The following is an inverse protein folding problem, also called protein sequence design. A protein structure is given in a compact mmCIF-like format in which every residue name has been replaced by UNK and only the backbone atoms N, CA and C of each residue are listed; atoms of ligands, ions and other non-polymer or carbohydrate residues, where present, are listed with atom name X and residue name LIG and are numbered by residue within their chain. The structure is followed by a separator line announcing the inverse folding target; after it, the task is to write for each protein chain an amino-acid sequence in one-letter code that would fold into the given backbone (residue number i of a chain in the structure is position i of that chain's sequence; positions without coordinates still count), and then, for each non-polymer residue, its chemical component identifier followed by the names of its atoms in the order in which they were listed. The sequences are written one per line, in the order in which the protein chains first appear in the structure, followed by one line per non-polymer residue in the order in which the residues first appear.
data_IF_422114213350
#
_entry.id   IF_422114213350
#
_cell.length_a   1.000
_cell.length_b   1.000
_cell.length_c   1.000
_cell.angle_alpha   90.00
_cell.angle_beta   90.00
_cell.angle_gamma   90.00
#
_symmetry.space_group_name_H-M   'P 1'
#
loop_
_entity.id
_entity.type
_entity.pdbx_description
1 polymer ?
#
# COMPACT_ATOMS: atom_id res chain seq x y z
N UNK A 1 -15.62 -6.38 -20.54
CA UNK A 1 -14.89 -4.77 -20.36
C UNK A 1 -14.38 -4.64 -19.01
N UNK A 2 -14.10 -4.19 -18.57
CA UNK A 2 -13.45 -3.93 -16.74
C UNK A 2 -14.05 -2.66 -16.56
N UNK A 3 -14.73 -2.82 -15.26
CA UNK A 3 -15.53 -0.89 -14.73
C UNK A 3 -14.89 -1.34 -13.66
N UNK A 4 -14.30 0.23 -13.32
CA UNK A 4 -13.63 0.00 -11.87
C UNK A 4 -14.81 0.28 -11.46
N UNK A 5 -14.30 -0.26 -9.68
CA UNK A 5 -15.41 -0.16 -8.52
C UNK A 5 -16.25 1.48 -8.42
N UNK A 6 -16.84 1.55 -7.42
CA UNK A 6 -17.78 2.69 -7.72
C UNK A 6 -17.61 3.04 -5.87
N UNK A 7 -17.52 3.51 -5.44
CA UNK A 7 -18.27 4.24 -3.97
C UNK A 7 -19.38 3.75 -3.67
N UNK A 8 -19.69 3.56 -1.91
CA UNK A 8 -21.21 3.74 -1.45
C UNK A 8 -21.58 4.63 -1.83
N UNK A 9 -21.41 6.13 -2.19
CA UNK A 9 -21.96 6.85 -2.40
C UNK A 9 -22.33 7.41 -3.93
N UNK A 10 -22.45 5.96 -4.87
CA UNK A 10 -22.30 6.02 -6.21
C UNK A 10 -21.33 6.97 -7.33
N UNK A 11 -20.44 7.82 -6.53
CA UNK A 11 -18.83 8.35 -6.85
C UNK A 11 -18.44 7.57 -7.39
N UNK A 12 -17.53 8.08 -8.13
CA UNK A 12 -16.20 6.99 -8.91
C UNK A 12 -15.21 7.29 -7.47
N UNK A 13 -14.35 5.99 -7.74
CA UNK A 13 -12.95 6.25 -7.11
C UNK A 13 -11.95 6.79 -7.56
N UNK A 14 -11.21 8.06 -6.56
CA UNK A 14 -10.24 8.86 -6.90
C UNK A 14 -9.04 7.75 -7.81
N UNK A 15 -8.39 8.86 -8.52
CA UNK A 15 -7.55 8.39 -9.14
C UNK A 15 -6.49 7.99 -8.29
N UNK A 16 -5.55 6.73 -8.02
CA UNK A 16 -4.40 6.02 -7.40
C UNK A 16 -3.16 6.73 -6.83
N UNK A 17 -3.03 7.86 -8.41
CA UNK A 17 -1.97 8.92 -8.45
C UNK A 17 -2.26 10.45 -7.36
N UNK A 18 -3.42 10.66 -7.62
CA UNK A 18 -3.84 12.01 -6.73
C UNK A 18 -3.85 11.26 -5.57
N UNK A 19 -4.38 9.88 -4.95
CA UNK A 19 -4.91 9.75 -3.32
C UNK A 19 -2.93 9.61 -2.67
N UNK A 20 -2.06 9.20 -3.61
CA UNK A 20 -1.23 8.67 -3.09
C UNK A 20 -0.31 10.02 -3.26
N UNK A 21 -0.15 11.18 -3.79
CA UNK A 21 0.46 12.29 -3.88
C UNK A 21 -0.06 13.48 -2.80
N UNK A 22 -1.42 13.16 -2.83
CA UNK A 22 -2.40 13.99 -1.38
C UNK A 22 -1.78 13.86 -0.46
N UNK A 23 -2.49 12.31 0.02
CA UNK A 23 -2.30 12.13 1.43
C UNK A 23 -1.14 11.01 2.14
N UNK A 24 -0.21 10.99 1.05
CA UNK A 24 1.19 9.68 1.17
C UNK A 24 2.66 10.85 0.96
N UNK A 25 2.62 11.85 1.11
CA UNK A 25 3.34 12.52 1.36
C UNK A 25 5.39 11.48 1.32
N UNK A 26 6.28 12.36 0.49
CA UNK A 26 7.57 11.16 1.38
C UNK A 26 7.77 12.04 2.42
N UNK A 27 7.87 11.51 3.53
CA UNK A 27 8.42 11.74 4.96
C UNK A 27 9.51 10.76 5.33
N UNK A 28 10.39 11.05 5.87
CA UNK A 28 11.37 9.97 6.95
C UNK A 28 10.67 10.36 8.15
N UNK A 29 10.12 9.61 8.70
CA UNK A 29 9.42 9.71 9.85
C UNK A 29 10.21 7.83 10.55
N UNK A 30 11.22 7.89 11.93
CA UNK A 30 11.36 6.43 12.53
C UNK A 30 10.52 5.78 12.80
N UNK A 31 10.32 5.09 13.36
CA UNK A 31 9.51 4.10 13.97
C UNK A 31 9.62 4.13 15.54
N UNK A 32 9.00 4.57 16.26
CA UNK A 32 9.84 4.51 18.12
C UNK A 32 9.28 2.87 18.84
N UNK A 33 8.84 2.20 18.05
CA UNK A 33 9.05 0.81 18.64
C UNK A 33 9.50 -0.14 18.09
N UNK A 34 9.73 -0.20 16.75
CA UNK A 34 9.95 -1.37 15.97
C UNK A 34 11.22 -1.09 15.18
N UNK A 35 12.76 -1.79 15.06
CA UNK A 35 13.47 -1.24 14.14
C UNK A 35 13.44 -1.62 12.76
N UNK A 36 14.19 -1.78 11.76
CA UNK A 36 14.21 -1.77 10.37
C UNK A 36 14.67 -3.54 10.29
N UNK A 37 14.60 -4.48 10.84
CA UNK A 37 14.72 -5.68 11.22
C UNK A 37 13.32 -6.40 11.23
N UNK A 38 12.30 -5.74 11.85
CA UNK A 38 11.45 -6.03 11.68
C UNK A 38 10.55 -5.48 9.92
N UNK A 39 10.73 -4.67 9.29
CA UNK A 39 10.67 -4.00 8.16
C UNK A 39 11.17 -5.40 7.15
N UNK A 40 12.27 -5.12 7.38
CA UNK A 40 13.22 -6.54 6.51
C UNK A 40 12.84 -8.12 6.76
N UNK A 41 12.03 -8.69 7.95
CA UNK A 41 11.59 -9.62 8.53
C UNK A 41 9.88 -9.76 7.60
N UNK A 42 9.69 -8.78 7.95
CA UNK A 42 8.15 -8.98 7.36
C UNK A 42 7.67 -8.89 5.46
N UNK A 43 9.46 -8.69 4.90
CA UNK A 43 9.32 -9.12 3.67
C UNK A 43 9.40 -10.42 3.37
N UNK A 44 10.53 -10.87 4.11
CA UNK A 44 10.73 -12.02 3.92
C UNK A 44 9.96 -12.73 3.70
N UNK A 45 9.13 -13.07 5.17
CA UNK A 45 7.92 -13.96 5.31
C UNK A 45 6.89 -13.93 4.87
N UNK A 46 6.90 -12.42 4.14
CA UNK A 46 5.28 -11.80 3.08
C UNK A 46 5.76 -12.51 1.39
N UNK A 47 6.76 -12.64 0.78
CA UNK A 47 7.42 -13.54 -0.16
C UNK A 47 7.65 -14.66 -0.06
N UNK A 48 8.10 -15.48 1.10
CA UNK A 48 7.86 -16.76 1.20
C UNK A 48 6.73 -17.30 1.59
N UNK A 49 5.68 -16.86 1.75
CA UNK A 49 3.77 -17.22 2.39
C UNK A 49 3.18 -16.88 0.43
N UNK A 50 3.60 -15.41 0.06
CA UNK A 50 2.53 -15.15 -1.01
C UNK A 50 3.43 -14.65 -2.48
N UNK A 51 4.32 -15.47 -2.83
CA UNK A 51 5.02 -15.45 -4.16
C UNK A 51 3.65 -15.06 -5.21
N UNK A 52 3.77 -14.06 -6.01
CA UNK A 52 3.22 -14.12 -6.94
C UNK A 52 4.16 -14.92 -8.29
N UNK A 53 4.15 -16.26 -8.05
CA UNK A 53 4.22 -16.95 -9.14
C UNK A 53 3.74 -16.19 -10.66
N UNK A 54 4.69 -15.89 -11.21
CA UNK A 54 3.79 -16.37 -12.94
C UNK A 54 4.48 -16.74 -13.57
#
# INVERSE_FOLDING_TARGET
VWTPAVSTSGRPLPRSRLVSHTLFPEVRIKDPRWTLATMQWGQIMTHDMAELQF
#
